data_IF_217655047365
#
_entry.id   IF_217655047365
#
_cell.length_a   1.000
_cell.length_b   1.000
_cell.length_c   1.000
_cell.angle_alpha   90.00
_cell.angle_beta   90.00
_cell.angle_gamma   90.00
#
_symmetry.space_group_name_H-M   'P 1'
#
loop_
_entity.id
_entity.type
_entity.pdbx_description
1 polymer ?
#
# COMPACT_ATOMS: atom_id res chain seq x y z
N UNK A 1 27.36 -18.85 65.20
CA UNK A 1 27.35 -18.81 63.87
C UNK A 1 26.42 -18.70 62.67
N UNK A 2 25.92 -17.65 62.59
CA UNK A 2 24.57 -17.52 61.23
C UNK A 2 25.46 -17.06 60.14
N UNK A 3 24.95 -17.69 59.26
CA UNK A 3 25.95 -17.31 57.68
C UNK A 3 24.80 -16.41 57.23
N UNK A 4 24.99 -15.45 56.48
CA UNK A 4 23.70 -14.44 55.97
C UNK A 4 24.57 -14.80 54.68
N UNK A 5 23.65 -15.02 53.70
CA UNK A 5 23.22 -15.24 52.68
C UNK A 5 23.13 -13.85 51.75
N UNK A 6 24.26 -13.47 51.23
CA UNK A 6 23.57 -12.19 50.02
C UNK A 6 22.89 -12.44 49.17
N UNK A 7 22.13 -12.23 48.87
CA UNK A 7 21.40 -12.63 47.29
C UNK A 7 21.85 -11.20 46.51
N UNK A 8 22.73 -10.90 45.59
CA UNK A 8 23.27 -9.97 44.71
C UNK A 8 21.66 -10.13 43.99
N UNK A 9 20.68 -9.67 43.79
CA UNK A 9 20.02 -9.34 43.19
C UNK A 9 20.26 -8.70 41.46
N UNK A 10 21.01 -9.07 40.75
CA UNK A 10 21.85 -8.44 39.06
C UNK A 10 20.21 -8.07 38.38
N UNK A 11 19.93 -6.92 38.90
CA UNK A 11 18.94 -5.96 38.36
C UNK A 11 19.39 -5.81 36.63
N UNK A 12 18.76 -6.82 35.91
CA UNK A 12 18.99 -6.72 34.49
C UNK A 12 18.28 -5.25 34.04
N UNK A 13 19.10 -4.30 33.66
CA UNK A 13 18.71 -3.05 33.42
C UNK A 13 17.86 -3.28 31.67
N UNK A 14 16.81 -3.71 31.53
CA UNK A 14 16.21 -3.62 30.24
C UNK A 14 16.62 -2.06 29.83
N UNK A 15 17.16 -2.29 28.65
CA UNK A 15 17.68 -1.60 27.66
C UNK A 15 15.77 -1.44 27.16
N UNK A 16 15.29 0.29 27.50
CA UNK A 16 14.29 0.61 27.21
C UNK A 16 14.07 0.35 25.42
N UNK A 17 12.58 -0.76 25.18
CA UNK A 17 12.74 -0.97 23.72
C UNK A 17 12.42 0.59 23.28
N UNK A 18 13.21 0.83 22.04
CA UNK A 18 12.62 2.06 21.32
C UNK A 18 11.33 1.93 20.76
N UNK A 19 10.93 2.93 20.93
CA UNK A 19 9.46 3.26 20.46
C UNK A 19 9.34 3.97 19.01
N UNK A 20 8.61 2.82 17.31
CA UNK A 20 8.34 3.24 16.82
C UNK A 20 6.83 3.71 16.34
N UNK A 21 6.68 4.82 15.64
CA UNK A 21 5.31 4.82 15.12
C UNK A 21 4.89 4.44 13.74
N UNK A 22 3.87 3.73 13.20
CA UNK A 22 3.71 3.52 12.07
C UNK A 22 3.03 4.02 11.90
N UNK A 23 2.23 4.88 10.97
CA UNK A 23 1.05 5.58 10.38
C UNK A 23 0.82 4.60 8.71
N UNK A 24 -0.45 4.35 8.78
CA UNK A 24 -1.34 3.36 7.60
C UNK A 24 -1.31 4.32 6.49
N UNK A 25 -1.48 3.69 5.17
CA UNK A 25 -1.98 5.07 4.00
C UNK A 25 -3.41 4.66 3.71
N UNK A 26 -4.36 3.66 4.76
CA UNK A 26 -5.94 3.84 4.67
C UNK A 26 -6.72 3.32 6.13
N UNK A 27 -7.88 3.20 6.04
CA UNK A 27 -8.27 2.24 7.30
C UNK A 27 -7.61 1.43 7.55
N UNK A 28 -7.37 0.51 8.70
CA UNK A 28 -7.27 -1.24 8.58
C UNK A 28 -7.98 -1.82 7.37
N UNK A 29 -7.37 -3.06 6.32
CA UNK A 29 -8.20 -3.94 5.79
C UNK A 29 -7.07 -5.04 5.32
N UNK A 30 -7.67 -5.91 4.90
CA UNK A 30 -6.64 -6.72 4.27
C UNK A 30 -4.84 -6.92 3.88
N UNK A 31 -4.69 -5.66 3.33
CA UNK A 31 -3.18 -5.58 3.03
C UNK A 31 -2.18 -5.02 4.13
N UNK A 32 -3.07 -4.58 5.50
CA UNK A 32 -1.95 -4.28 6.42
C UNK A 32 -2.33 -5.69 7.92
N UNK A 33 -2.95 -7.01 7.23
CA UNK A 33 -2.47 -8.25 8.10
C UNK A 33 -1.31 -8.06 8.55
N UNK A 34 -0.39 -8.71 7.86
CA UNK A 34 1.03 -8.48 8.37
C UNK A 34 1.58 -8.12 9.56
N UNK A 35 1.24 -6.71 9.55
CA UNK A 35 1.79 -5.64 10.68
C UNK A 35 0.94 -6.09 11.54
N UNK A 36 -0.70 -6.41 12.26
CA UNK A 36 -1.34 -6.60 12.90
C UNK A 36 -0.85 -7.80 13.81
N UNK A 37 -0.50 -9.04 12.67
CA UNK A 37 -0.12 -10.22 12.90
C UNK A 37 1.25 -9.98 13.26
N UNK A 38 2.00 -9.55 13.23
CA UNK A 38 3.64 -9.17 13.67
C UNK A 38 3.12 -8.48 15.37
N UNK A 39 2.40 -7.83 15.45
CA UNK A 39 2.04 -7.22 17.26
C UNK A 39 1.32 -8.15 17.96
N UNK A 40 0.23 -8.92 17.49
CA UNK A 40 -0.65 -9.76 18.02
C UNK A 40 0.50 -11.03 18.24
N UNK A 41 0.86 -11.65 17.34
CA UNK A 41 2.11 -12.46 17.72
C UNK A 41 3.23 -12.40 18.57
N UNK A 42 3.72 -10.93 18.89
CA UNK A 42 4.99 -10.44 19.67
C UNK A 42 6.17 -10.17 18.72
N UNK A 43 5.82 -10.10 17.15
CA UNK A 43 7.17 -9.91 16.52
C UNK A 43 7.93 -8.71 16.66
N UNK A 44 7.69 -7.58 16.72
CA UNK A 44 8.23 -6.63 17.13
C UNK A 44 9.13 -6.67 18.61
N UNK A 45 8.12 -6.30 19.69
CA UNK A 45 8.83 -7.47 21.11
C UNK A 45 9.78 -7.78 21.20
N UNK A 46 9.75 -9.04 20.12
CA UNK A 46 10.76 -10.33 20.01
C UNK A 46 12.29 -9.70 19.25
N UNK A 47 11.93 -8.49 18.37
CA UNK A 47 12.82 -7.38 17.62
C UNK A 47 13.46 -6.48 18.48
N UNK A 48 13.06 -6.74 19.92
CA UNK A 48 13.39 -5.40 20.80
C UNK A 48 12.42 -4.16 20.42
N UNK A 49 11.80 -4.15 19.48
CA UNK A 49 10.88 -2.90 19.19
C UNK A 49 9.59 -2.68 19.89
N UNK A 50 9.04 -1.47 20.71
CA UNK A 50 7.49 -0.96 20.77
C UNK A 50 7.38 -0.35 19.01
N UNK A 51 6.32 -1.03 18.76
CA UNK A 51 5.58 -0.72 17.44
C UNK A 51 4.49 0.34 18.25
N UNK A 52 3.76 1.37 18.00
CA UNK A 52 2.23 2.19 17.44
C UNK A 52 2.14 1.97 16.04
N UNK A 53 0.65 1.12 15.69
CA UNK A 53 -0.06 1.15 14.25
C UNK A 53 -1.19 2.85 14.08
N UNK A 54 -1.05 3.79 13.75
CA UNK A 54 -1.73 4.50 13.78
C UNK A 54 -2.46 4.64 12.15
N UNK A 55 -4.08 4.94 12.09
CA UNK A 55 -5.00 5.18 11.25
C UNK A 55 -4.76 6.79 10.89
N UNK A 56 -4.34 6.84 9.70
CA UNK A 56 -4.66 8.29 9.35
C UNK A 56 -6.03 8.55 9.00
N UNK A 57 -6.38 9.93 9.38
CA UNK A 57 -7.66 10.92 9.44
C UNK A 57 -7.87 11.33 7.38
N UNK A 58 -7.00 10.91 7.06
CA UNK A 58 -6.75 11.79 5.74
C UNK A 58 -5.76 10.98 4.65
N UNK A 59 -5.97 10.09 3.70
CA UNK A 59 -5.17 8.95 2.57
C UNK A 59 -4.13 9.93 2.45
N UNK A 60 -4.00 11.59 2.09
CA UNK A 60 -3.21 12.61 1.78
C UNK A 60 -1.78 13.27 2.75
N UNK A 61 -1.98 12.07 4.33
CA UNK A 61 -1.82 12.54 5.40
C UNK A 61 -0.13 11.83 5.85
N UNK A 62 -0.03 10.54 5.61
CA UNK A 62 0.83 9.52 5.66
C UNK A 62 2.46 10.22 5.19
N UNK A 63 2.84 10.78 4.39
CA UNK A 63 3.71 11.32 3.84
C UNK A 63 3.71 12.15 4.56
N UNK A 64 3.25 13.36 5.02
CA UNK A 64 3.41 14.17 5.13
C UNK A 64 3.69 14.64 6.31
N UNK A 65 3.46 13.10 7.59
CA UNK A 65 3.33 13.14 8.76
C UNK A 65 4.97 12.43 9.19
N UNK A 66 5.50 11.77 8.21
CA UNK A 66 6.75 11.38 7.96
C UNK A 66 8.01 12.59 7.67
N UNK A 67 7.52 13.13 6.57
CA UNK A 67 7.92 14.27 5.81
C UNK A 67 8.42 15.43 7.02
N UNK A 68 7.42 15.71 7.96
CA UNK A 68 7.78 16.62 9.00
C UNK A 68 8.21 16.13 10.22
N UNK A 69 8.60 14.65 10.62
CA UNK A 69 9.01 14.14 11.52
C UNK A 69 7.95 13.56 12.40
N UNK A 70 6.72 13.54 12.42
CA UNK A 70 5.90 13.72 13.35
C UNK A 70 5.28 12.26 13.74
N UNK A 71 6.02 11.08 12.64
CA UNK A 71 5.89 9.78 12.32
C UNK A 71 6.86 9.32 11.84
N UNK A 72 7.44 8.13 12.35
CA UNK A 72 8.99 7.51 12.11
C UNK A 72 9.02 6.99 10.77
N UNK A 73 7.53 5.63 10.60
CA UNK A 73 7.39 5.06 9.27
C UNK A 73 6.42 5.10 8.87
N UNK A 74 5.77 5.65 7.60
CA UNK A 74 4.52 5.49 6.75
C UNK A 74 4.07 4.85 5.91
N UNK A 75 2.89 4.16 5.45
CA UNK A 75 2.81 3.70 3.86
C UNK A 75 2.33 4.46 3.06
N UNK A 76 2.52 4.35 1.73
CA UNK A 76 2.16 5.28 0.57
C UNK A 76 2.89 4.24 -0.34
N UNK A 77 1.42 4.64 -1.70
CA UNK A 77 1.63 4.02 -2.71
C UNK A 77 3.05 4.81 -3.18
N UNK A 78 3.64 3.38 -4.15
CA UNK A 78 5.33 3.71 -5.09
C UNK A 78 4.79 5.30 -5.99
N UNK A 79 3.60 6.02 -6.36
CA UNK A 79 3.24 6.48 -7.86
C UNK A 79 3.47 7.95 -6.66
N UNK A 80 2.47 7.84 -5.62
CA UNK A 80 2.20 8.75 -4.66
C UNK A 80 3.58 9.52 -3.85
N UNK A 81 4.51 8.58 -3.39
CA UNK A 81 5.48 8.54 -2.85
C UNK A 81 6.97 9.37 -3.70
N UNK A 82 6.56 9.32 -5.74
CA UNK A 82 7.22 9.91 -6.39
C UNK A 82 6.70 11.25 -6.15
N UNK A 83 5.68 11.98 -6.55
CA UNK A 83 4.81 13.10 -6.10
C UNK A 83 5.49 13.74 -5.12
N UNK A 84 5.14 12.99 -4.01
CA UNK A 84 5.28 13.89 -2.49
C UNK A 84 7.02 14.58 -2.64
N UNK A 85 7.82 13.09 -3.55
CA UNK A 85 9.41 13.74 -3.51
C UNK A 85 9.84 14.92 -4.29
N UNK A 86 8.92 14.88 -5.36
CA UNK A 86 8.96 15.98 -6.57
C UNK A 86 8.41 17.15 -5.70
N UNK A 87 7.60 17.46 -4.69
CA UNK A 87 7.04 18.21 -4.34
C UNK A 87 8.18 18.58 -2.97
N UNK A 88 9.39 18.00 -3.09
CA UNK A 88 10.46 18.31 -2.05
C UNK A 88 10.11 17.64 -0.55
N UNK A 89 9.28 16.60 -0.16
CA UNK A 89 9.23 16.46 0.94
C UNK A 89 10.21 15.17 0.71
N UNK A 90 11.12 15.23 2.13
CA UNK A 90 12.14 14.47 2.54
C UNK A 90 11.96 13.32 3.17
N UNK A 91 11.87 12.27 2.16
CA UNK A 91 11.16 10.95 2.17
C UNK A 91 12.30 9.90 1.58
N UNK A 92 12.62 8.52 1.76
CA UNK A 92 13.37 7.48 1.57
C UNK A 92 12.43 6.64 1.98
N UNK A 93 11.99 5.34 0.55
CA UNK A 93 11.95 4.50 0.56
C UNK A 93 12.33 3.35 1.43
N UNK A 94 11.90 2.50 2.32
CA UNK A 94 12.83 1.28 2.86
C UNK A 94 12.33 -0.03 2.96
N UNK A 95 11.61 0.25 2.31
CA UNK A 95 10.77 -1.38 2.33
C UNK A 95 9.22 -1.28 1.49
N UNK A 96 8.98 -2.45 0.97
CA UNK A 96 7.74 -2.82 0.40
C UNK A 96 6.82 -4.00 1.09
N UNK A 97 5.37 -3.23 1.30
CA UNK A 97 4.16 -4.32 1.96
C UNK A 97 3.70 -5.09 1.17
N UNK A 98 3.20 -4.29 -0.15
CA UNK A 98 2.66 -4.78 -1.54
C UNK A 98 3.55 -4.87 -2.39
N UNK A 99 3.82 -5.99 -3.17
CA UNK A 99 4.91 -5.95 -4.17
C UNK A 99 3.94 -6.46 -5.84
N UNK A 100 3.25 -5.38 -6.29
CA UNK A 100 2.75 -5.24 -7.39
C UNK A 100 1.00 -4.53 -7.20
N UNK A 101 0.61 -4.01 -8.78
CA UNK A 101 -0.53 -3.04 -8.68
C UNK A 101 -1.69 -3.79 -8.18
N UNK A 102 -2.26 -3.40 -7.62
CA UNK A 102 -4.03 -3.62 -7.10
C UNK A 102 -4.98 -3.21 -8.06
N UNK A 103 -4.46 -1.36 -8.71
CA UNK A 103 -5.29 -0.62 -9.42
C UNK A 103 -5.62 -1.42 -10.95
N UNK A 104 -6.75 -0.35 -11.58
CA UNK A 104 -7.17 -0.88 -12.49
C UNK A 104 -8.60 0.01 -13.33
N UNK A 105 -9.10 -0.09 -14.24
CA UNK A 105 -10.45 0.11 -14.84
C UNK A 105 -11.20 -1.12 -14.36
N UNK A 106 -12.65 -1.12 -13.74
CA UNK A 106 -13.47 -1.64 -13.34
C UNK A 106 -14.72 -1.45 -14.23
N UNK A 107 -15.59 -2.22 -15.04
CA UNK A 107 -16.60 -2.04 -15.68
C UNK A 107 -17.57 -3.14 -15.39
N UNK A 108 -19.27 -3.41 -15.98
CA UNK A 108 -19.91 -4.19 -15.34
C UNK A 108 -20.24 -4.63 -17.05
N UNK A 109 -20.32 -6.43 -16.98
CA UNK A 109 -20.78 -7.10 -18.52
C UNK A 109 -21.80 -6.78 -19.11
N UNK A 110 -22.87 -6.58 -17.81
CA UNK A 110 -24.30 -6.30 -18.42
C UNK A 110 -24.33 -4.44 -19.11
N UNK A 111 -22.99 -4.04 -19.41
CA UNK A 111 -22.63 -2.69 -19.78
C UNK A 111 -22.09 -3.07 -21.30
N UNK A 112 -22.37 -4.21 -21.60
CA UNK A 112 -21.75 -4.97 -22.91
C UNK A 112 -20.40 -4.02 -23.15
N UNK A 113 -19.32 -4.08 -21.78
CA UNK A 113 -18.01 -4.07 -21.72
C UNK A 113 -17.65 -4.99 -21.56
N UNK A 114 -16.78 -5.76 -22.94
CA UNK A 114 -15.75 -6.93 -23.02
C UNK A 114 -14.14 -7.04 -22.97
N UNK A 115 -13.95 -5.54 -23.74
CA UNK A 115 -12.60 -5.29 -23.87
C UNK A 115 -12.74 -3.94 -23.45
N UNK A 116 -11.15 -3.59 -23.01
CA UNK A 116 -11.12 -1.73 -23.04
C UNK A 116 -11.41 -0.89 -24.10
N UNK A 117 -11.07 -1.64 -25.07
CA UNK A 117 -11.71 -0.41 -26.33
C UNK A 117 -13.54 -0.53 -26.26
N UNK A 118 -13.79 -1.06 -26.08
CA UNK A 118 -15.64 -0.66 -25.36
C UNK A 118 -15.86 -0.19 -24.72
N UNK A 119 -14.82 0.62 -24.27
CA UNK A 119 -15.02 2.11 -23.29
C UNK A 119 -14.94 3.39 -24.67
N UNK A 120 -14.53 3.52 -25.29
CA UNK A 120 -14.58 4.14 -26.54
C UNK A 120 -15.94 4.88 -26.29
N UNK A 121 -16.18 6.22 -26.34
CA UNK A 121 -17.60 7.08 -26.23
C UNK A 121 -18.13 6.90 -25.07
N UNK A 122 -17.47 6.53 -24.29
CA UNK A 122 -18.26 6.45 -22.56
C UNK A 122 -17.53 6.88 -21.20
N UNK A 123 -18.10 7.04 -20.66
CA UNK A 123 -17.83 8.08 -19.21
C UNK A 123 -17.06 6.81 -18.03
N UNK A 124 -15.58 7.48 -18.23
CA UNK A 124 -14.53 7.07 -16.82
C UNK A 124 -14.81 7.70 -15.68
N UNK A 125 -15.35 6.84 -14.69
CA UNK A 125 -15.17 7.80 -13.42
C UNK A 125 -14.05 7.71 -12.60
N UNK A 126 -13.32 8.72 -12.07
CA UNK A 126 -12.40 8.79 -11.53
C UNK A 126 -12.23 9.56 -9.80
N UNK A 127 -11.87 9.06 -8.75
CA UNK A 127 -11.61 9.76 -7.38
C UNK A 127 -10.53 10.78 -7.13
N UNK A 128 -8.84 10.53 -7.48
CA UNK A 128 -8.12 10.94 -7.30
C UNK A 128 -7.20 11.73 -8.54
N UNK A 129 -7.17 12.89 -8.17
CA UNK A 129 -6.46 13.65 -9.11
C UNK A 129 -5.02 14.31 -8.92
N UNK A 130 -4.27 14.17 -9.45
CA UNK A 130 -4.48 14.09 -11.05
C UNK A 130 -4.08 12.44 -11.68
N UNK A 131 -3.96 11.88 -10.26
CA UNK A 131 -3.09 10.77 -11.08
C UNK A 131 -4.51 9.47 -11.87
N UNK A 132 -5.35 9.76 -11.46
CA UNK A 132 -6.04 8.61 -12.05
C UNK A 132 -6.79 8.99 -13.47
N UNK A 133 -6.90 10.38 -13.86
CA UNK A 133 -7.05 10.93 -15.15
C UNK A 133 -5.68 10.50 -16.04
N UNK A 134 -4.41 10.46 -15.71
CA UNK A 134 -3.45 10.08 -16.39
C UNK A 134 -2.96 8.42 -16.62
N UNK A 135 -3.45 7.82 -15.60
CA UNK A 135 -3.59 6.17 -15.63
C UNK A 135 -4.46 5.93 -16.46
N UNK A 136 -5.64 6.86 -16.54
CA UNK A 136 -6.83 5.96 -17.73
C UNK A 136 -6.83 6.44 -18.91
N UNK A 137 -6.24 7.98 -18.91
CA UNK A 137 -5.24 7.97 -20.56
C UNK A 137 -4.66 7.08 -21.04
N UNK A 138 -3.98 6.68 -20.41
CA UNK A 138 -2.47 5.60 -20.64
C UNK A 138 -3.12 4.54 -21.00
N UNK A 139 -3.87 3.56 -20.08
CA UNK A 139 -4.77 2.67 -20.70
C UNK A 139 -5.74 2.69 -21.90
N UNK A 140 -6.61 3.74 -21.84
CA UNK A 140 -7.24 3.87 -23.17
C UNK A 140 -6.58 4.22 -24.58
N UNK A 141 -5.13 4.81 -24.33
CA UNK A 141 -4.61 5.26 -25.45
C UNK A 141 -3.49 3.43 -25.83
N UNK A 142 -3.00 2.81 -24.93
CA UNK A 142 -2.56 1.57 -25.25
C UNK A 142 -3.44 0.91 -25.84
N UNK A 143 -4.90 1.04 -26.02
CA UNK A 143 -5.34 -0.05 -26.71
C UNK A 143 -6.24 0.78 -27.97
N UNK A 144 -5.58 2.08 -28.59
CA UNK A 144 -5.62 2.99 -29.52
C UNK A 144 -6.77 3.86 -29.25
N UNK A 145 -7.33 3.68 -27.80
CA UNK A 145 -8.55 4.84 -27.66
C UNK A 145 -7.74 6.37 -27.81
N UNK A 146 -8.18 7.36 -28.42
CA UNK A 146 -8.07 9.27 -27.99
C UNK A 146 -8.27 9.47 -27.16
N UNK A 147 -8.29 10.26 -26.22
CA UNK A 147 -8.79 11.05 -25.15
C UNK A 147 -9.60 11.56 -25.46
N UNK A 148 -10.47 12.17 -26.69
CA UNK A 148 -11.45 12.91 -27.25
C UNK A 148 -12.56 11.67 -27.25
N UNK A 149 -12.17 10.23 -27.68
CA UNK A 149 -12.62 9.27 -27.55
C UNK A 149 -13.85 8.90 -26.18
N UNK A 150 -13.48 9.43 -25.35
CA UNK A 150 -14.13 9.18 -23.97
C UNK A 150 -13.92 10.41 -23.08
N UNK A 151 -15.14 9.85 -21.88
CA UNK A 151 -14.90 11.53 -21.04
C UNK A 151 -14.68 10.82 -19.41
N UNK A 152 -13.87 11.57 -19.36
CA UNK A 152 -13.79 11.39 -17.47
C UNK A 152 -14.41 12.50 -16.61
N UNK A 153 -15.03 11.39 -15.71
CA UNK A 153 -16.12 12.17 -14.92
C UNK A 153 -15.59 12.29 -13.16
N UNK A 154 -15.51 12.78 -12.54
CA UNK A 154 -14.83 13.18 -11.44
C UNK A 154 -16.21 12.55 -10.35
N UNK A 155 -16.23 11.29 -10.01
CA UNK A 155 -17.07 10.79 -8.83
C UNK A 155 -16.77 10.82 -7.57
N UNK A 156 -15.61 11.98 -7.00
CA UNK A 156 -15.28 11.37 -5.65
C UNK A 156 -15.15 9.83 -4.85
N UNK A 157 -15.62 9.79 -3.42
CA UNK A 157 -15.58 8.62 -3.06
C UNK A 157 -16.86 8.00 -3.30
N UNK A 158 -17.52 8.32 -4.66
CA UNK A 158 -19.17 7.44 -4.81
C UNK A 158 -18.54 6.66 -5.88
N UNK A 159 -17.69 6.35 -6.33
CA UNK A 159 -17.20 5.38 -7.74
C UNK A 159 -17.87 4.39 -7.82
N UNK A 160 -17.91 2.92 -6.87
CA UNK A 160 -19.23 2.01 -7.22
C UNK A 160 -20.70 2.62 -7.11
N UNK A 161 -21.37 3.49 -6.68
CA UNK A 161 -22.44 3.75 -6.70
C UNK A 161 -22.86 4.66 -8.40
N UNK A 162 -21.76 5.09 -8.45
CA UNK A 162 -21.42 6.12 -9.73
C UNK A 162 -21.85 4.71 -11.08
N UNK A 163 -21.00 3.77 -10.62
CA UNK A 163 -20.75 2.50 -11.79
C UNK A 163 -22.16 2.10 -11.79
N UNK A 164 -23.18 1.57 -10.46
CA UNK A 164 -24.31 0.68 -10.25
C UNK A 164 -25.03 1.50 -10.50
N UNK A 165 -25.34 2.79 -10.66
CA UNK A 165 -26.51 3.92 -11.24
C UNK A 165 -26.50 4.16 -12.44
N UNK A 166 -25.04 3.84 -12.98
CA UNK A 166 -24.86 4.00 -14.44
C UNK A 166 -24.34 5.34 -14.84
N UNK A 167 -24.13 6.10 -13.86
CA UNK A 167 -24.21 7.85 -13.84
C UNK A 167 -22.78 8.00 -15.03
N UNK A 168 -21.52 6.77 -14.77
CA UNK A 168 -19.92 6.07 -14.95
C UNK A 168 -20.49 5.04 -15.53
N UNK A 169 -19.45 4.56 -16.70
CA UNK A 169 -19.78 3.05 -17.60
C UNK A 169 -18.41 2.26 -17.56
N UNK A 170 -17.68 2.90 -16.33
CA UNK A 170 -16.19 2.06 -15.56
C UNK A 170 -15.91 3.07 -14.66
N UNK A 171 -14.76 2.38 -13.66
CA UNK A 171 -14.24 2.94 -12.40
C UNK A 171 -13.43 2.77 -12.07
N UNK A 172 -12.44 3.71 -11.73
CA UNK A 172 -10.87 2.96 -11.10
C UNK A 172 -11.41 2.19 -9.94
N UNK A 173 -10.83 1.45 -9.80
CA UNK A 173 -10.98 0.05 -8.48
C UNK A 173 -9.61 -0.93 -8.62
N UNK A 174 -9.89 -1.36 -6.95
CA UNK A 174 -8.94 -2.53 -6.74
C UNK A 174 -9.26 -3.71 -6.74
N UNK A 175 -8.17 -4.53 -7.93
CA UNK A 175 -8.85 -5.77 -7.58
C UNK A 175 -8.73 -6.96 -6.53
N UNK A 176 -8.84 -6.38 -5.34
CA UNK A 176 -8.94 -6.91 -3.93
C UNK A 176 -9.78 -6.30 -2.88
N UNK A 177 -10.45 -5.61 -3.50
CA UNK A 177 -11.81 -4.60 -3.03
C UNK A 177 -12.83 -4.43 -3.57
N UNK A 178 -13.01 -3.63 -4.51
CA UNK A 178 -14.33 -3.03 -5.40
C UNK A 178 -15.15 -4.33 -6.12
N UNK A 179 -13.97 -5.02 -7.19
CA UNK A 179 -13.93 -6.02 -7.97
C UNK A 179 -14.79 -6.61 -6.94
N UNK A 180 -14.25 -7.32 -5.64
CA UNK A 180 -15.10 -7.94 -5.10
C UNK A 180 -16.13 -8.01 -4.66
N UNK A 181 -16.24 -6.52 -3.87
CA UNK A 181 -17.79 -6.35 -3.14
C UNK A 181 -18.69 -5.97 -4.65
N UNK A 182 -18.73 -5.71 -5.87
CA UNK A 182 -19.37 -5.64 -6.73
C UNK A 182 -20.00 -7.19 -7.27
N UNK A 183 -18.80 -8.62 -6.68
CA UNK A 183 -19.53 -9.59 -7.08
C UNK A 183 -20.33 -10.10 -6.25
N UNK A 184 -20.05 -9.53 -5.10
CA UNK A 184 -21.10 -9.74 -3.94
C UNK A 184 -22.22 -9.52 -4.29
N UNK A 185 -22.67 -8.18 -4.71
CA UNK A 185 -23.39 -7.77 -5.03
C UNK A 185 -24.51 -7.88 -6.08
N UNK A 186 -23.86 -9.41 -6.77
CA UNK A 186 -24.04 -10.07 -7.83
C UNK A 186 -24.37 -9.41 -9.25
N UNK A 187 -23.20 -8.81 -9.56
CA UNK A 187 -22.90 -7.97 -11.08
C UNK A 187 -21.71 -8.78 -10.82
N UNK A 188 -22.02 -8.70 -12.51
CA UNK A 188 -21.00 -9.42 -13.12
C UNK A 188 -19.82 -8.27 -13.61
N UNK A 189 -18.82 -8.05 -12.61
CA UNK A 189 -17.59 -7.13 -13.25
C UNK A 189 -16.14 -7.79 -14.20
N UNK A 190 -15.65 -6.95 -14.75
CA UNK A 190 -14.47 -6.95 -15.32
C UNK A 190 -13.71 -6.11 -15.33
N UNK A 191 -12.59 -6.43 -14.81
CA UNK A 191 -11.22 -5.48 -14.31
C UNK A 191 -9.94 -5.61 -15.66
N UNK A 192 -9.63 -4.21 -15.66
CA UNK A 192 -8.26 -4.35 -16.99
C UNK A 192 -6.99 -4.01 -15.61
N UNK A 193 -6.47 -4.58 -15.53
CA UNK A 193 -5.16 -4.49 -14.69
C UNK A 193 -4.53 -3.48 -15.14
N UNK A 194 -4.15 -2.00 -14.62
CA UNK A 194 -3.54 -1.07 -15.18
C UNK A 194 -2.08 -1.60 -15.53
N UNK A 195 -1.73 -2.41 -15.56
CA UNK A 195 -0.25 -3.02 -15.58
C UNK A 195 -0.26 -3.82 -16.63
N UNK A 196 -1.26 -4.52 -17.80
CA UNK A 196 -1.53 -4.93 -18.98
C UNK A 196 -1.38 -3.83 -19.84
N UNK A 197 -1.87 -2.73 -18.94
CA UNK A 197 -2.08 -1.48 -20.85
C UNK A 197 -1.65 -0.30 -20.42
N UNK A 198 -0.28 -0.57 -20.23
CA UNK A 198 1.15 0.36 -20.24
C UNK A 198 1.40 1.58 -19.14
N UNK A 199 0.43 1.43 -18.30
CA UNK A 199 1.14 1.93 -16.54
C UNK A 199 1.96 0.83 -16.03
N UNK A 200 3.60 1.38 -15.80
CA UNK A 200 4.21 0.32 -15.04
C UNK A 200 3.92 -0.44 -14.03
N UNK A 201 3.78 -1.59 -13.77
CA UNK A 201 3.91 -2.51 -12.42
C UNK A 201 4.65 -1.73 -11.52
N UNK A 202 4.19 -1.65 -9.73
CA UNK A 202 4.19 -0.75 -9.19
C UNK A 202 4.32 -1.59 -7.93
N UNK A 203 5.44 -0.80 -7.17
CA UNK A 203 5.24 -1.13 -5.21
C UNK A 203 3.91 -0.47 -4.92
N UNK A 204 2.53 -1.52 -4.99
CA UNK A 204 1.33 -0.99 -4.39
C UNK A 204 1.70 -0.07 -2.89
N UNK A 205 2.20 -0.72 -2.20
CA UNK A 205 2.16 0.03 -1.16
C UNK A 205 3.65 -0.05 -0.58
N UNK A 206 4.40 1.04 -0.28
CA UNK A 206 5.90 1.06 0.31
C UNK A 206 5.78 1.46 1.85
N UNK A 207 6.68 0.98 2.52
CA UNK A 207 7.67 1.48 3.91
C UNK A 207 8.21 2.87 3.79
N UNK A 208 8.47 4.37 4.06
CA UNK A 208 8.84 5.55 4.14
C UNK A 208 8.99 5.71 5.31
N UNK A 209 10.15 6.23 5.44
CA UNK A 209 10.35 7.44 6.31
C UNK A 209 11.65 8.21 6.21
N UNK A 210 11.87 9.24 7.34
CA UNK A 210 12.60 10.47 7.03
C UNK A 210 13.77 10.14 7.13
N UNK A 211 14.81 10.88 6.11
CA UNK A 211 16.56 10.68 5.80
C UNK A 211 17.07 10.56 7.49
N UNK A 212 16.68 11.70 8.27
CA UNK A 212 16.86 11.66 9.36
C UNK A 212 16.93 10.52 10.51
N UNK A 213 16.03 10.04 10.25
CA UNK A 213 15.36 8.69 11.18
C UNK A 213 16.08 7.39 10.96
N UNK A 214 17.02 7.39 9.35
CA UNK A 214 17.71 6.28 9.40
C UNK A 214 19.03 6.47 9.94
N UNK A 215 19.50 7.84 10.27
CA UNK A 215 20.79 8.23 11.55
C UNK A 215 20.24 7.57 12.86
N UNK A 216 19.41 8.29 12.84
CA UNK A 216 18.63 8.54 14.32
C UNK A 216 18.04 6.97 15.17
N UNK A 217 17.30 6.49 14.23
CA UNK A 217 16.46 5.70 14.79
C UNK A 217 16.52 3.74 13.47
N UNK A 218 17.65 3.86 12.75
CA UNK A 218 18.04 2.74 11.60
C UNK A 218 17.62 1.65 12.46
N UNK A 219 18.32 1.26 13.12
CA UNK A 219 18.38 -0.24 14.14
C UNK A 219 16.76 -0.42 14.27
N UNK A 220 16.21 0.63 15.36
CA UNK A 220 14.77 0.42 15.64
C UNK A 220 13.85 -0.28 14.49
N UNK A 221 14.16 0.96 13.34
CA UNK A 221 13.49 0.97 12.30
C UNK A 221 13.49 -0.11 11.21
N UNK A 222 14.62 -1.38 11.23
CA UNK A 222 15.11 -2.64 10.66
C UNK A 222 14.88 -3.34 11.69
N UNK A 223 14.63 -3.36 12.95
CA UNK A 223 13.65 -3.98 13.52
C UNK A 223 12.57 -4.64 13.51
N UNK A 224 11.79 -2.67 13.07
CA UNK A 224 10.49 -3.10 12.09
C UNK A 224 10.12 -4.37 10.97
N UNK A 225 11.39 -4.19 10.42
CA UNK A 225 11.00 -4.63 8.85
C UNK A 225 11.45 -5.79 9.13
N UNK A 226 12.08 -6.28 10.17
CA UNK A 226 12.44 -7.73 10.14
C UNK A 226 11.12 -8.20 10.93
N UNK A 227 10.12 -7.74 11.50
CA UNK A 227 9.06 -8.40 12.58
C UNK A 227 8.09 -8.25 11.22
N UNK A 228 7.82 -7.18 10.50
CA UNK A 228 6.68 -7.58 9.61
C UNK A 228 6.71 -8.12 8.45
N UNK A 229 8.53 -8.55 7.91
CA UNK A 229 8.57 -10.29 7.18
C UNK A 229 8.77 -11.39 8.05
N UNK A 230 8.40 -11.23 8.86
CA UNK A 230 8.24 -12.72 9.73
C UNK A 230 6.67 -12.10 10.08
N UNK A 231 5.74 -11.36 9.77
CA UNK A 231 4.47 -11.46 9.93
C UNK A 231 3.87 -11.57 8.44
N UNK A 232 4.32 -11.37 7.19
CA UNK A 232 4.51 -12.03 5.71
C UNK A 232 4.42 -13.37 6.07
N UNK A 233 5.29 -14.21 6.30
CA UNK A 233 5.90 -15.46 6.22
C UNK A 233 4.73 -16.03 7.26
N UNK A 234 4.39 -16.07 8.06
CA UNK A 234 3.05 -16.30 9.02
C UNK A 234 2.16 -16.07 8.68
N UNK A 235 1.58 -15.00 7.63
CA UNK A 235 0.36 -15.01 6.89
C UNK A 235 0.00 -15.73 5.37
N UNK A 236 1.80 -16.26 5.42
CA UNK A 236 1.34 -17.01 3.89
C UNK A 236 1.53 -18.75 4.54
N UNK A 237 2.18 -18.64 6.16
CA UNK A 237 2.00 -19.99 6.41
C UNK A 237 0.54 -20.62 6.85
N UNK A 238 0.09 -19.71 7.20
CA UNK A 238 -1.04 -20.06 8.21
C UNK A 238 -2.21 -19.13 8.06
N UNK A 239 -2.54 -18.42 6.68
CA UNK A 239 -3.77 -17.78 5.92
C UNK A 239 -4.98 -17.59 6.75
N UNK A 240 -5.99 -18.46 7.53
CA UNK A 240 -7.01 -18.15 8.33
C UNK A 240 -6.35 -18.26 10.01
N UNK A 241 -5.41 -18.40 10.20
CA UNK A 241 -5.22 -17.75 11.62
C UNK A 241 -4.52 -16.29 11.61
N UNK A 242 -3.96 -15.73 10.38
CA UNK A 242 -3.49 -15.25 10.42
C UNK A 242 -4.73 -13.68 9.80
N UNK A 243 -5.73 -13.82 9.37
CA UNK A 243 -7.01 -13.46 8.93
C UNK A 243 -7.94 -13.64 10.47
N UNK A 244 -7.93 -14.62 11.51
CA UNK A 244 -8.53 -14.74 12.29
C UNK A 244 -7.36 -13.70 13.35
N UNK A 245 -6.33 -13.66 13.62
CA UNK A 245 -5.61 -12.32 14.16
C UNK A 245 -6.29 -11.22 14.15
N UNK A 246 -6.27 -10.76 12.47
CA UNK A 246 -6.73 -9.49 12.02
C UNK A 246 -8.37 -9.28 12.13
N UNK A 247 -9.23 -9.79 12.15
CA UNK A 247 -10.22 -9.84 12.97
C UNK A 247 -10.82 -9.81 14.31
N UNK A 248 -10.06 -10.14 15.11
CA UNK A 248 -10.15 -10.02 16.56
C UNK A 248 -9.80 -8.65 17.06
N UNK A 249 -9.29 -7.98 16.23
CA UNK A 249 -8.41 -6.73 16.43
C UNK A 249 -9.78 -5.71 16.18
N UNK A 250 -10.32 -6.29 14.99
CA UNK A 250 -11.52 -5.67 13.80
C UNK A 250 -12.42 -6.34 13.79
N UNK A 251 -13.22 -6.60 14.77
CA UNK A 251 -14.09 -7.12 14.21
C UNK A 251 -15.55 -7.13 13.58
N UNK A 252 -15.60 -6.00 13.24
CA UNK A 252 -16.35 -5.04 12.37
C UNK A 252 -16.28 -5.78 10.79
N UNK A 253 -14.79 -6.22 10.22
CA UNK A 253 -13.89 -6.71 9.38
C UNK A 253 -13.91 -8.29 8.81
N UNK A 254 -14.98 -9.26 9.93
CA UNK A 254 -15.27 -10.69 10.02
C UNK A 254 -16.69 -10.40 8.86
N UNK A 255 -15.81 -10.40 7.89
CA UNK A 255 -17.27 -10.41 6.46
C UNK A 255 -15.82 -11.09 5.37
N UNK A 256 -17.27 -11.34 4.63
CA UNK A 256 -16.49 -12.48 2.86
C UNK A 256 -16.14 -11.32 2.05
N UNK A 257 -16.23 -9.86 1.99
CA UNK A 257 -15.36 -8.95 1.59
C UNK A 257 -14.15 -9.45 1.69
N UNK A 258 -13.85 -9.05 3.12
CA UNK A 258 -12.62 -8.85 3.78
C UNK A 258 -11.87 -10.51 3.78
N UNK A 259 -12.58 -11.51 4.08
CA UNK A 259 -12.36 -13.03 3.78
C UNK A 259 -11.43 -12.74 2.06
N UNK A 260 -12.24 -12.60 1.02
CA UNK A 260 -11.91 -12.95 -0.45
C UNK A 260 -10.46 -11.96 -0.71
N UNK A 261 -11.07 -10.67 -0.06
CA UNK A 261 -9.91 -9.20 -0.12
C UNK A 261 -8.61 -9.92 0.08
N UNK A 262 -8.20 -10.53 1.33
CA UNK A 262 -7.49 -11.25 1.76
C UNK A 262 -6.47 -12.70 1.04
N UNK A 263 -7.42 -12.91 0.80
CA UNK A 263 -7.10 -14.41 -0.32
C UNK A 263 -6.39 -13.52 -1.43
N UNK A 264 -6.88 -12.45 -2.17
CA UNK A 264 -6.43 -11.49 -3.40
C UNK A 264 -5.10 -11.11 -3.16
N UNK A 265 -5.17 -10.70 -1.65
CA UNK A 265 -3.95 -9.31 -1.48
C UNK A 265 -2.85 -10.72 -0.84
N UNK A 266 -2.75 -11.67 -0.06
CA UNK A 266 -1.73 -12.43 0.26
C UNK A 266 -0.81 -12.96 -0.65
N UNK A 267 -1.16 -13.55 -2.08
CA UNK A 267 0.53 -13.80 -2.84
C UNK A 267 1.32 -12.16 -2.91
N UNK A 268 0.22 -11.11 -3.03
CA UNK A 268 0.93 -9.80 -3.66
C UNK A 268 1.91 -9.07 -2.02
N UNK A 269 1.97 -9.27 -0.98
CA UNK A 269 2.84 -9.30 -0.61
C UNK A 269 4.11 -9.46 -0.39
N UNK A 270 4.92 -8.29 -0.07
CA UNK A 270 6.59 -8.48 -0.28
C UNK A 270 7.44 -9.18 0.34
N UNK A 271 8.03 -10.14 -0.04
CA UNK A 271 8.72 -11.32 0.14
C UNK A 271 10.02 -10.50 1.23
N UNK A 272 9.82 -10.65 2.80
CA UNK A 272 11.20 -9.82 3.13
C UNK A 272 11.47 -8.51 2.83
N UNK A 273 9.99 -8.25 3.07
CA UNK A 273 9.64 -6.65 2.47
C UNK A 273 10.60 -5.99 1.16
N UNK A 274 11.06 -6.87 0.50
CA UNK A 274 12.15 -6.19 -0.68
C UNK A 274 11.60 -5.42 -1.65
N UNK A 275 11.86 -4.34 -2.54
CA UNK A 275 11.86 -3.12 -2.68
C UNK A 275 13.28 -2.83 -4.00
N UNK A 276 13.64 -3.62 -4.01
CA UNK A 276 14.84 -3.94 -5.03
C UNK A 276 15.00 -4.29 -6.46
N UNK A 277 13.87 -3.91 -7.12
CA UNK A 277 14.05 -3.97 -8.44
C UNK A 277 14.19 -2.80 -9.03
N UNK A 278 15.04 -2.59 -9.50
CA UNK A 278 15.50 -1.36 -10.08
C UNK A 278 14.98 -0.93 -11.70
N UNK A 279 15.28 -2.42 -11.91
CA UNK A 279 14.38 -1.61 -13.55
C UNK A 279 12.69 -1.09 -13.29
N UNK A 280 11.72 -1.48 -12.13
CA UNK A 280 10.86 -1.06 -11.68
C UNK A 280 10.58 0.42 -11.06
N UNK A 281 11.86 0.64 -10.90
CA UNK A 281 11.82 2.20 -10.14
C UNK A 281 12.41 2.43 -11.47
N UNK A 282 13.40 2.45 -12.15
CA UNK A 282 13.74 3.23 -13.19
C UNK A 282 12.61 3.53 -14.42
N UNK A 283 11.74 2.77 -14.92
CA UNK A 283 10.13 2.40 -15.57
C UNK A 283 9.47 3.57 -14.64
N UNK A 284 8.60 3.41 -13.81
CA UNK A 284 7.59 4.00 -13.13
C UNK A 284 8.54 5.48 -12.81
N UNK A 285 9.57 5.93 -12.51
CA UNK A 285 9.74 6.98 -12.33
C UNK A 285 10.11 8.09 -14.00
N UNK A 286 10.55 6.91 -15.23
CA UNK A 286 10.08 7.51 -16.98
C UNK A 286 9.10 7.91 -16.78
N UNK A 287 8.24 7.18 -16.16
CA UNK A 287 6.30 6.95 -16.54
C UNK A 287 6.19 8.31 -16.39
N UNK A 288 6.13 8.68 -15.08
CA UNK A 288 5.71 9.67 -14.21
C UNK A 288 6.29 11.14 -14.68
N UNK A 289 7.63 11.41 -15.11
CA UNK A 289 8.21 12.08 -16.04
C UNK A 289 7.31 12.40 -17.84
N UNK A 290 7.70 11.39 -17.73
CA UNK A 290 6.65 11.34 -19.53
C UNK A 290 5.40 11.81 -19.26
N UNK A 291 4.21 11.55 -18.37
CA UNK A 291 3.00 11.64 -18.42
C UNK A 291 3.02 13.28 -17.45
N UNK A 292 4.20 13.97 -17.20
CA UNK A 292 3.90 15.37 -16.49
C UNK A 292 3.73 15.04 -15.05
N UNK A 293 3.46 13.70 -14.15
CA UNK A 293 3.45 13.63 -12.97
C UNK A 293 4.27 14.23 -11.91
N UNK A 294 5.17 14.22 -12.75
CA UNK A 294 6.95 14.66 -12.36
C UNK A 294 7.37 15.35 -13.01
N UNK A 295 8.28 16.44 -11.77
CA UNK A 295 8.93 17.46 -13.49
C UNK A 295 9.68 17.02 -13.86
N UNK A 296 10.90 16.37 -13.11
CA UNK A 296 12.37 15.49 -13.71
C UNK A 296 12.68 14.21 -12.94
N UNK A 297 13.25 13.49 -13.26
CA UNK A 297 13.97 12.26 -13.03
C UNK A 297 14.87 12.64 -11.44
N UNK A 298 14.79 11.85 -10.34
CA UNK A 298 15.30 12.27 -9.23
C UNK A 298 16.39 10.98 -8.65
N UNK A 299 17.58 11.55 -8.05
CA UNK A 299 18.70 10.67 -8.16
C UNK A 299 18.02 8.88 -7.33
N UNK A 300 18.45 8.42 -7.57
CA UNK A 300 17.72 6.87 -7.04
C UNK A 300 18.57 6.57 -5.66
N UNK A 301 19.50 6.96 -5.56
CA UNK A 301 20.14 7.42 -4.17
C UNK A 301 19.89 7.85 -3.13
N UNK A 302 18.78 8.74 -3.84
CA UNK A 302 17.82 9.86 -2.66
C UNK A 302 16.67 8.86 -2.72
N UNK A 303 16.01 8.05 -3.78
CA UNK A 303 14.85 7.88 -3.27
C UNK A 303 14.74 6.29 -2.34
N UNK A 304 15.52 5.34 -2.53
CA UNK A 304 15.23 4.34 -1.28
C UNK A 304 16.71 3.79 -1.07
N UNK A 305 16.65 2.99 0.09
CA UNK A 305 18.01 2.27 0.80
C UNK A 305 17.23 0.57 1.04
N UNK A 306 18.17 0.18 0.57
CA UNK A 306 18.53 -1.82 1.12
C UNK A 306 18.53 -1.70 2.12
N UNK A 307 19.47 -0.78 2.88
CA UNK A 307 20.36 -1.27 4.17
C UNK A 307 19.69 -1.99 5.24
N UNK A 308 18.03 -1.22 4.81
CA UNK A 308 17.18 -1.72 6.37
C UNK A 308 16.73 -2.90 5.81
N UNK A 309 16.45 -3.46 4.46
CA UNK A 309 16.48 -4.87 4.27
C UNK A 309 16.21 -6.14 5.49
N UNK A 310 15.65 -6.83 5.39
CA UNK A 310 15.89 -8.00 6.83
C UNK A 310 17.61 -8.95 6.45
#
# INVERSE_FOLDING_TARGET
MRWVVLFLAFGVVGLGAGSIQIILDFYPNPNHIPLYVAQELGFFAAEGVEVEILVPSDPSAPAKLVATKTVEVGLTPQMNFFIARDEGLPLVAIGALIDGALGGLLSLREYGVNDLRDLRGRRIGYSLEPLEPVLWRTMMAAVGVAPEEFALVYTGMSTVPALLTRAVDAIGAFRNYELLAIELLGYHPIFFPQEAYGVPNTYELLFVTHPDFLLEKGSEIKAVLRAVAKGIEFARANPEEAFSIFVRVFPELNDELNRRSFAVTLPLYATGVRHDDQARWETMQAFLVATGMIRSALPFEELYTLALLP
#
